data_IF_387429608297
#
_entry.id   IF_387429608297
#
_cell.length_a   1.000
_cell.length_b   1.000
_cell.length_c   1.000
_cell.angle_alpha   90.00
_cell.angle_beta   90.00
_cell.angle_gamma   90.00
#
_symmetry.space_group_name_H-M   'P 1'
#
loop_
_entity.id
_entity.type
_entity.pdbx_description
1 polymer ?
#
# COMPACT_ATOMS: atom_id res chain seq x y z
N UNK A 1 -39.88 -43.28 2.62
CA UNK A 1 -38.75 -43.20 2.07
C UNK A 1 -38.74 -42.61 0.23
N UNK A 2 -39.44 -41.37 0.93
CA UNK A 2 -39.63 -40.03 -0.34
C UNK A 2 -39.55 -39.14 -0.07
N UNK A 3 -39.34 -38.55 1.15
CA UNK A 3 -39.45 -37.41 1.82
C UNK A 3 -37.95 -36.61 1.83
N UNK A 4 -37.34 -37.41 2.84
CA UNK A 4 -35.74 -37.19 2.81
C UNK A 4 -34.68 -37.49 2.13
N UNK A 5 -35.10 -38.39 0.85
CA UNK A 5 -34.35 -38.06 -0.62
C UNK A 5 -34.26 -37.47 -1.11
N UNK A 6 -35.53 -36.51 -1.11
CA UNK A 6 -35.99 -35.21 -1.81
C UNK A 6 -35.12 -34.21 -1.13
N UNK A 7 -35.42 -33.85 0.04
CA UNK A 7 -34.34 -33.02 0.78
C UNK A 7 -32.68 -32.85 0.67
N UNK A 8 -32.80 -34.17 0.95
CA UNK A 8 -30.84 -34.20 0.35
C UNK A 8 -30.64 -33.64 -1.14
N UNK A 9 -31.76 -34.05 -2.22
CA UNK A 9 -31.36 -33.36 -4.09
C UNK A 9 -31.31 -32.02 -3.87
N UNK A 10 -31.99 -31.56 -2.95
CA UNK A 10 -32.57 -30.14 -2.99
C UNK A 10 -31.10 -29.22 -2.44
N UNK A 11 -30.87 -29.91 -1.27
CA UNK A 11 -29.21 -29.39 -0.37
C UNK A 11 -28.32 -29.62 -1.44
N UNK A 12 -28.34 -30.70 -2.07
CA UNK A 12 -26.91 -30.66 -3.23
C UNK A 12 -26.83 -30.20 -4.38
N UNK A 13 -28.44 -29.74 -4.74
CA UNK A 13 -28.21 -28.80 -6.09
C UNK A 13 -28.35 -27.52 -5.89
N UNK A 14 -28.63 -26.89 -4.42
CA UNK A 14 -27.99 -25.21 -4.07
C UNK A 14 -26.51 -25.80 -4.10
N UNK A 15 -26.01 -26.42 -3.45
CA UNK A 15 -24.67 -26.22 -2.70
C UNK A 15 -23.82 -26.46 -4.27
N UNK A 16 -24.43 -27.11 -5.45
CA UNK A 16 -23.73 -27.13 -6.01
C UNK A 16 -23.92 -25.44 -7.72
N UNK A 17 -24.68 -24.99 -7.15
CA UNK A 17 -25.66 -23.44 -7.20
C UNK A 17 -24.60 -22.17 -7.14
N UNK A 18 -24.09 -22.63 -6.23
CA UNK A 18 -22.94 -21.49 -5.34
C UNK A 18 -21.83 -21.74 -5.97
N UNK A 19 -21.40 -22.33 -6.48
CA UNK A 19 -19.96 -22.56 -7.01
C UNK A 19 -20.05 -21.93 -8.30
N UNK A 20 -21.23 -21.56 -8.94
CA UNK A 20 -21.40 -21.05 -10.72
C UNK A 20 -21.69 -19.66 -10.42
N UNK A 21 -20.91 -18.89 -10.05
CA UNK A 21 -20.85 -17.68 -10.85
C UNK A 21 -20.45 -16.34 -9.80
N UNK A 22 -19.24 -15.85 -9.48
CA UNK A 22 -18.09 -14.91 -9.11
C UNK A 22 -17.92 -15.11 -10.87
N UNK A 23 -18.18 -14.24 -11.82
CA UNK A 23 -17.36 -13.59 -13.06
C UNK A 23 -16.55 -12.61 -12.38
N UNK A 24 -15.51 -13.21 -12.59
CA UNK A 24 -13.95 -12.24 -11.76
C UNK A 24 -14.22 -11.44 -13.49
N UNK A 25 -14.89 -10.03 -13.37
CA UNK A 25 -14.72 -9.20 -14.33
C UNK A 25 -13.19 -8.73 -14.99
N UNK A 26 -12.97 -9.23 -15.33
CA UNK A 26 -11.26 -8.94 -15.70
C UNK A 26 -11.42 -7.71 -16.37
N UNK A 27 -10.83 -6.82 -16.14
CA UNK A 27 -10.73 -5.53 -15.97
C UNK A 27 -10.57 -5.69 -17.43
N UNK A 28 -10.91 -4.83 -18.38
CA UNK A 28 -9.75 -4.99 -19.87
C UNK A 28 -8.59 -4.52 -19.68
N UNK A 29 -7.60 -5.10 -20.03
CA UNK A 29 -6.43 -4.84 -20.02
C UNK A 29 -6.40 -3.80 -21.66
N UNK A 30 -6.61 -2.60 -21.55
CA UNK A 30 -6.25 -1.54 -22.42
C UNK A 30 -4.54 -1.69 -22.67
N UNK A 31 -4.47 -2.45 -23.32
CA UNK A 31 -2.96 -2.65 -23.83
C UNK A 31 -2.77 -1.53 -24.64
N UNK A 32 -2.55 -0.22 -24.04
CA UNK A 32 -2.07 1.00 -24.50
C UNK A 32 -0.86 1.20 -25.37
N UNK A 33 0.17 1.01 -26.23
CA UNK A 33 1.02 0.56 -26.57
C UNK A 33 1.76 1.99 -26.64
N UNK A 34 1.77 2.68 -25.64
CA UNK A 34 2.53 3.85 -25.72
C UNK A 34 3.91 3.31 -24.79
N UNK A 35 4.98 4.25 -24.86
CA UNK A 35 5.64 3.92 -24.25
C UNK A 35 5.53 3.82 -22.44
N UNK A 36 6.30 2.67 -21.60
CA UNK A 36 5.82 2.55 -20.69
C UNK A 36 6.86 3.81 -19.71
N UNK A 37 5.85 4.68 -18.92
CA UNK A 37 6.14 5.77 -17.91
C UNK A 37 6.38 5.38 -16.68
N UNK A 38 7.38 5.23 -16.21
CA UNK A 38 8.01 4.70 -14.79
C UNK A 38 8.33 5.74 -13.67
N UNK A 39 8.27 5.47 -12.66
CA UNK A 39 8.41 6.51 -12.00
C UNK A 39 9.22 5.91 -9.91
N UNK A 40 9.12 6.45 -8.98
CA UNK A 40 9.48 5.86 -7.92
C UNK A 40 7.93 6.39 -6.90
N UNK A 41 7.78 5.57 -6.14
CA UNK A 41 6.97 5.65 -5.33
C UNK A 41 7.71 5.56 -4.06
N UNK A 42 8.40 6.70 -3.45
CA UNK A 42 8.61 6.45 -1.81
C UNK A 42 7.72 6.68 -0.69
N UNK A 43 7.63 5.83 0.03
CA UNK A 43 6.73 5.20 1.06
C UNK A 43 7.53 5.56 2.45
N UNK A 44 7.43 6.59 2.94
CA UNK A 44 8.05 7.05 4.18
C UNK A 44 6.62 6.32 5.27
N UNK A 45 7.27 5.01 6.06
CA UNK A 45 6.23 4.50 6.89
C UNK A 45 7.09 4.62 8.49
N UNK A 46 6.59 5.65 9.73
CA UNK A 46 6.81 5.67 10.66
C UNK A 46 5.38 5.31 11.52
N UNK A 47 5.92 5.29 12.82
CA UNK A 47 4.94 4.21 13.81
C UNK A 47 3.83 5.61 14.10
N UNK A 48 3.70 6.92 13.91
CA UNK A 48 2.64 8.06 13.78
C UNK A 48 1.68 8.00 12.84
N UNK A 49 3.00 8.06 11.76
CA UNK A 49 2.16 8.40 10.08
C UNK A 49 2.68 7.71 9.21
N UNK A 50 1.69 7.46 7.68
CA UNK A 50 2.26 7.19 6.47
C UNK A 50 2.50 7.79 5.67
N UNK A 51 3.62 8.01 5.04
CA UNK A 51 3.31 9.33 3.94
C UNK A 51 3.76 8.50 2.79
N UNK A 52 2.71 8.49 1.55
CA UNK A 52 3.06 7.67 0.18
C UNK A 52 3.24 9.16 -0.49
N UNK A 53 4.52 9.08 -1.58
CA UNK A 53 4.54 10.11 -2.40
C UNK A 53 5.68 9.67 -3.80
N UNK A 54 4.63 10.29 -4.67
CA UNK A 54 5.11 9.56 -5.97
C UNK A 54 5.87 10.56 -7.01
N UNK A 55 6.90 9.95 -7.00
CA UNK A 55 8.08 11.50 -8.62
C UNK A 55 7.88 10.72 -9.59
N UNK A 56 9.15 11.16 -10.11
CA UNK A 56 9.38 11.22 -11.49
C UNK A 56 10.50 9.97 -11.13
N UNK A 57 11.43 9.40 -12.12
CA UNK A 57 12.60 8.54 -12.06
C UNK A 57 13.88 9.59 -11.46
N UNK A 58 14.19 10.60 -11.52
CA UNK A 58 14.99 11.85 -11.16
C UNK A 58 14.58 11.92 -9.47
N UNK A 59 13.43 12.20 -8.93
CA UNK A 59 13.22 12.19 -7.98
C UNK A 59 13.14 13.84 -7.80
N UNK A 60 12.71 14.69 -8.80
CA UNK A 60 12.88 16.27 -8.92
C UNK A 60 11.32 16.71 -8.57
N UNK A 61 10.92 15.57 -9.51
CA UNK A 61 9.46 16.48 -9.45
C UNK A 61 8.33 15.12 -8.79
N UNK A 62 7.42 16.11 -8.63
CA UNK A 62 6.56 15.56 -7.46
C UNK A 62 5.37 14.95 -8.47
N UNK A 63 4.87 14.13 -8.93
CA UNK A 63 3.76 13.23 -9.70
C UNK A 63 2.64 14.02 -8.27
N UNK A 64 2.47 13.57 -7.65
CA UNK A 64 1.61 13.20 -5.91
C UNK A 64 1.89 13.02 -4.48
N UNK A 65 1.19 13.64 -3.42
CA UNK A 65 1.80 13.25 -2.19
C UNK A 65 0.31 13.00 -1.76
N UNK A 66 0.32 12.25 -0.57
CA UNK A 66 -0.48 11.91 0.18
C UNK A 66 -0.53 11.40 1.82
N UNK A 67 -0.88 11.95 2.95
CA UNK A 67 -0.42 11.04 4.08
C UNK A 67 -1.81 10.04 4.94
N UNK A 68 -1.68 8.89 5.73
CA UNK A 68 -2.44 8.70 6.53
C UNK A 68 -3.67 9.90 7.07
N UNK A 69 -2.70 10.57 7.74
CA UNK A 69 -3.20 11.88 8.40
C UNK A 69 -4.40 12.73 8.30
N UNK A 70 -4.02 12.90 6.64
CA UNK A 70 -5.25 13.86 5.27
C UNK A 70 -6.73 12.74 5.58
N UNK A 71 -6.42 11.75 5.56
CA UNK A 71 -7.83 10.56 4.87
C UNK A 71 -8.47 9.77 6.90
N UNK A 72 -7.53 10.28 7.79
CA UNK A 72 -8.00 10.09 9.34
C UNK A 72 -8.47 11.63 9.70
N UNK A 73 -9.46 11.43 10.70
CA UNK A 73 -9.50 12.87 11.30
C UNK A 73 -8.75 12.62 12.92
N UNK A 74 -8.57 11.42 13.42
CA UNK A 74 -8.06 11.10 14.66
C UNK A 74 -6.26 10.62 14.32
N UNK A 75 -5.75 11.71 15.32
CA UNK A 75 -4.23 11.17 15.36
C UNK A 75 -3.69 10.31 15.69
N UNK A 76 -4.25 8.98 16.75
CA UNK A 76 -3.96 7.55 16.57
C UNK A 76 -4.22 6.72 15.18
N UNK A 77 -4.85 6.69 14.36
CA UNK A 77 -5.44 6.05 13.54
C UNK A 77 -4.42 6.66 12.05
N UNK A 78 -3.63 7.65 12.27
CA UNK A 78 -2.71 8.23 10.94
C UNK A 78 -1.91 7.35 10.82
N UNK A 79 -1.21 6.85 11.47
CA UNK A 79 -0.09 5.14 11.02
C UNK A 79 -0.91 4.02 10.78
N UNK A 80 -1.91 4.03 11.02
CA UNK A 80 -2.80 2.75 10.70
C UNK A 80 -2.81 2.04 9.33
N UNK A 81 -2.91 0.71 8.69
CA UNK A 81 -2.83 0.15 7.80
C UNK A 81 -3.97 1.11 7.07
N UNK A 82 -5.10 0.93 7.65
CA UNK A 82 -6.22 1.52 6.69
C UNK A 82 -5.91 3.01 5.95
N UNK A 83 -5.65 3.67 6.97
CA UNK A 83 -5.09 5.20 6.59
C UNK A 83 -4.53 5.08 5.35
N UNK A 84 -3.37 4.46 5.42
CA UNK A 84 -1.95 4.04 4.53
C UNK A 84 -3.31 3.41 2.59
N UNK A 85 -4.23 2.60 3.22
CA UNK A 85 -4.56 2.14 1.77
C UNK A 85 -5.28 3.39 1.23
N UNK A 86 -6.07 3.92 2.53
CA UNK A 86 -6.57 5.30 1.45
C UNK A 86 -5.99 6.21 1.06
N UNK A 87 -4.73 6.60 1.24
CA UNK A 87 -3.65 7.07 1.23
C UNK A 87 -3.22 6.77 -0.40
N UNK A 88 -2.83 5.59 -0.36
CA UNK A 88 -2.39 5.09 -1.98
C UNK A 88 -3.21 5.22 -2.38
N UNK A 89 -4.96 4.96 -2.56
CA UNK A 89 -5.84 5.11 -3.39
C UNK A 89 -5.65 6.77 -4.07
N UNK A 90 -5.59 7.44 -3.54
CA UNK A 90 -6.07 8.53 -3.60
C UNK A 90 -4.49 9.30 -4.86
N UNK A 91 -3.79 8.74 -3.85
CA UNK A 91 -2.60 8.64 -4.81
C UNK A 91 -2.32 8.29 -6.35
N UNK A 92 -3.04 6.30 -6.36
CA UNK A 92 -3.00 6.02 -7.46
C UNK A 92 -4.30 6.66 -8.33
N UNK A 93 -5.34 6.94 -8.15
CA UNK A 93 -6.38 8.05 -9.33
C UNK A 93 -5.09 9.42 -9.54
N UNK A 94 -4.62 10.08 -9.30
CA UNK A 94 -4.06 10.57 -9.74
C UNK A 94 -2.84 10.63 -10.42
N UNK A 95 -2.29 9.64 -10.20
CA UNK A 95 -0.79 8.95 -11.01
C UNK A 95 -1.82 8.29 -12.82
N UNK A 96 -2.83 7.80 -12.24
CA UNK A 96 -3.71 7.00 -13.16
C UNK A 96 -3.77 8.31 -14.88
N UNK A 97 -4.54 9.67 -14.25
CA UNK A 97 -4.87 10.74 -14.61
C UNK A 97 -3.72 11.36 -15.41
N UNK A 98 -2.40 10.92 -14.94
CA UNK A 98 -1.28 11.49 -15.21
C UNK A 98 -0.07 10.47 -16.04
N UNK A 99 -1.04 9.58 -16.65
CA UNK A 99 -0.01 8.54 -17.65
C UNK A 99 0.84 7.78 -16.90
N UNK A 100 1.27 7.56 -15.72
CA UNK A 100 2.43 6.65 -15.38
C UNK A 100 1.69 5.18 -15.35
N UNK A 101 2.91 4.07 -15.86
CA UNK A 101 1.95 2.29 -16.11
C UNK A 101 2.59 1.43 -15.08
N UNK A 102 3.67 2.29 -14.26
CA UNK A 102 4.56 1.55 -13.70
C UNK A 102 5.29 2.11 -12.48
N UNK A 103 5.87 1.66 -11.20
CA UNK A 103 6.53 2.59 -9.79
C UNK A 103 7.86 1.62 -9.61
N UNK A 104 8.95 1.82 -9.65
CA UNK A 104 9.74 1.39 -8.44
C UNK A 104 9.59 2.06 -6.79
N UNK A 105 9.25 1.10 -6.04
CA UNK A 105 9.11 1.27 -4.54
C UNK A 105 10.59 1.38 -3.52
N UNK A 106 10.14 2.31 -3.16
CA UNK A 106 11.47 3.17 -2.08
C UNK A 106 10.54 3.16 -0.70
N UNK A 107 10.94 2.23 0.33
CA UNK A 107 10.40 2.07 1.36
C UNK A 107 10.85 2.40 2.48
N UNK A 108 10.95 3.31 3.23
CA UNK A 108 11.62 4.30 4.11
C UNK A 108 11.04 4.24 5.91
N UNK A 109 12.20 3.81 6.71
CA UNK A 109 11.45 4.07 8.25
C UNK A 109 12.32 4.88 8.52
N UNK A 110 12.04 5.68 9.77
CA UNK A 110 12.73 6.96 10.39
C UNK A 110 13.74 6.80 9.78
N UNK A 111 14.58 5.78 10.70
CA UNK A 111 16.38 5.21 10.63
C UNK A 111 16.95 6.23 11.28
N UNK A 112 17.92 6.58 11.39
CA UNK A 112 19.02 7.23 11.63
C UNK A 112 19.10 6.77 13.96
N UNK A 113 18.94 7.26 14.41
CA UNK A 113 18.79 7.20 15.52
C UNK A 113 17.50 6.40 16.09
N UNK A 114 16.58 6.10 15.53
CA UNK A 114 15.07 6.56 15.48
C UNK A 114 14.85 4.76 15.25
N UNK A 115 13.63 4.23 15.34
CA UNK A 115 13.50 2.91 14.71
C UNK A 115 13.76 2.99 13.39
N UNK A 116 14.66 1.83 12.64
CA UNK A 116 14.89 1.11 11.75
C UNK A 116 13.84 0.14 10.55
N UNK A 117 12.74 0.04 11.67
CA UNK A 117 11.42 -0.99 11.19
C UNK A 117 10.63 0.14 10.53
N UNK A 118 10.24 -0.20 9.67
CA UNK A 118 9.36 0.65 9.07
C UNK A 118 8.15 0.17 9.48
N UNK A 119 7.14 1.53 9.69
CA UNK A 119 5.65 1.35 10.40
C UNK A 119 5.01 0.60 10.04
N UNK A 120 3.64 0.51 10.57
CA UNK A 120 2.60 -0.74 10.27
C UNK A 120 1.92 -0.34 8.96
N UNK A 121 2.06 0.86 8.19
CA UNK A 121 1.43 1.45 6.91
C UNK A 121 2.14 0.84 5.94
N UNK A 122 3.18 0.32 5.64
CA UNK A 122 4.25 0.49 4.76
C UNK A 122 3.63 -1.10 3.95
N UNK A 123 3.54 -2.07 4.34
CA UNK A 123 2.75 -3.48 3.67
C UNK A 123 1.37 -3.29 2.99
N UNK A 124 1.02 -2.09 3.88
CA UNK A 124 -0.74 -1.96 3.13
C UNK A 124 -0.84 -0.90 2.48
N UNK A 125 0.00 -0.07 1.98
CA UNK A 125 0.52 0.77 0.84
C UNK A 125 0.63 0.55 -0.38
N UNK A 126 2.34 -0.98 0.32
CA UNK A 126 2.33 -1.38 -1.33
C UNK A 126 1.36 -2.19 -1.75
N UNK A 127 0.51 -3.02 -0.89
CA UNK A 127 -0.38 -3.84 -1.12
C UNK A 127 -1.20 -2.73 -2.46
N UNK A 128 -1.64 -1.54 -1.99
CA UNK A 128 -2.62 -0.89 -2.44
C UNK A 128 -2.64 -0.37 -3.78
N UNK A 129 -0.96 0.19 -3.82
CA UNK A 129 -0.15 0.07 -5.36
C UNK A 129 -0.53 -0.92 -6.25
N UNK A 130 -0.36 -1.96 -5.71
CA UNK A 130 -0.25 -3.48 -6.38
C UNK A 130 -1.68 -3.77 -7.03
N UNK A 131 -2.86 -3.17 -6.18
CA UNK A 131 -4.31 -3.19 -6.93
C UNK A 131 -4.67 -1.81 -7.24
N UNK A 132 -4.10 -1.06 -7.52
CA UNK A 132 -4.23 0.21 -8.22
C UNK A 132 -4.17 0.04 -9.42
N UNK A 133 -3.36 -1.16 -10.09
CA UNK A 133 -2.96 -1.73 -11.35
C UNK A 133 -1.97 -1.20 -12.16
N UNK A 134 -0.45 -0.62 -11.27
CA UNK A 134 0.55 -0.60 -11.64
C UNK A 134 0.92 -1.16 -11.64
N UNK A 135 2.22 -1.34 -12.28
CA UNK A 135 3.09 -2.36 -12.48
C UNK A 135 4.27 -1.94 -11.56
N UNK A 136 4.30 -2.77 -10.74
CA UNK A 136 5.69 -2.69 -9.73
C UNK A 136 7.06 -3.65 -10.19
N UNK A 137 7.89 -2.56 -10.06
CA UNK A 137 9.53 -2.92 -10.26
C UNK A 137 9.95 -3.28 -9.07
N UNK A 138 11.21 -2.43 -8.60
CA UNK A 138 11.95 -2.97 -8.06
C UNK A 138 11.69 -2.66 -6.33
N UNK A 139 11.69 -2.82 -5.36
CA UNK A 139 11.16 -2.32 -4.16
C UNK A 139 12.48 -2.51 -3.38
N UNK A 140 13.09 -1.18 -2.81
CA UNK A 140 14.19 -1.35 -2.03
C UNK A 140 13.91 -0.62 -0.68
N UNK A 141 14.60 -0.92 0.17
CA UNK A 141 14.54 -0.06 1.31
C UNK A 141 15.71 0.77 1.39
N UNK A 142 14.78 1.74 1.63
CA UNK A 142 16.02 3.43 1.58
C UNK A 142 16.26 4.19 2.98
N UNK A 143 15.69 3.24 4.17
CA UNK A 143 16.16 3.61 5.82
C UNK A 143 17.68 4.37 6.03
N UNK A 144 17.39 5.35 6.08
CA UNK A 144 19.06 6.15 6.64
C UNK A 144 19.40 4.83 7.40
N UNK A 145 20.69 4.40 7.31
CA UNK A 145 21.43 3.56 7.93
C UNK A 145 22.59 4.70 8.75
N UNK A 146 23.27 5.46 9.43
CA UNK A 146 24.50 5.87 9.89
C UNK A 146 25.57 5.16 9.92
N UNK A 147 26.64 5.51 10.18
CA UNK A 147 27.74 4.71 10.30
C UNK A 147 28.09 4.77 11.41
N UNK A 148 27.96 5.87 12.18
CA UNK A 148 28.48 6.36 13.80
C UNK A 148 26.91 6.93 13.88
N UNK A 149 26.09 6.56 15.36
CA UNK A 149 25.06 7.45 15.66
C UNK A 149 25.40 8.32 16.82
N UNK A 150 24.99 9.48 16.46
CA UNK A 150 24.05 10.48 17.46
C UNK A 150 23.81 10.02 18.72
N UNK A 151 23.59 10.68 19.89
CA UNK A 151 22.94 10.66 20.98
C UNK A 151 21.50 10.49 21.20
N UNK A 152 20.94 9.29 21.28
CA UNK A 152 19.67 8.95 20.95
C UNK A 152 18.60 9.38 21.67
N UNK A 153 17.68 10.18 21.36
CA UNK A 153 16.30 10.99 22.43
C UNK A 153 15.96 9.83 23.75
N UNK A 154 16.51 11.01 24.71
CA UNK A 154 16.25 10.06 25.83
C UNK A 154 17.63 10.43 27.22
N UNK A 155 16.95 10.14 28.60
CA UNK A 155 17.92 10.25 29.69
C UNK A 155 19.00 8.99 29.10
N UNK A 156 19.89 8.86 29.94
CA UNK A 156 20.78 7.63 30.72
C UNK A 156 19.83 6.28 30.72
N UNK A 157 18.94 7.01 31.56
CA UNK A 157 17.81 5.54 32.17
C UNK A 157 16.67 5.32 30.75
N UNK A 158 17.15 6.11 29.68
CA UNK A 158 15.81 5.86 28.71
C UNK A 158 14.38 6.98 28.72
N UNK A 159 13.30 6.17 28.30
CA UNK A 159 12.18 6.86 28.56
C UNK A 159 11.37 5.73 29.52
N UNK A 160 10.91 6.30 30.55
CA UNK A 160 10.28 5.52 31.87
C UNK A 160 9.25 6.05 30.97
N UNK A 161 7.43 5.41 31.15
CA UNK A 161 6.39 5.55 31.28
C UNK A 161 5.86 4.58 32.13
#
# INVERSE_FOLDING_TARGET
>A
MSEIEAEIEIESSVEEKEHEEVQTKSRPETKTEGPEKWGIAHIYSSYNNTIIHMTDLTGGETVSISSGGVHVNADRYESSPFAAMKAANAVVEVAHTKGFTGFHIRVRAVGGVGSRVPGPGAQAAIRALARGGFKIGRIDDVTPIPHDTTRKKGGKRGRRV
#
